data_IF_997239313620
#
_entry.id   IF_997239313620
#
_cell.length_a   1.000
_cell.length_b   1.000
_cell.length_c   1.000
_cell.angle_alpha   90.00
_cell.angle_beta   90.00
_cell.angle_gamma   90.00
#
_symmetry.space_group_name_H-M   'P 1'
#
loop_
_entity.id
_entity.type
_entity.pdbx_description
1 polymer ?
#
# COMPACT_ATOMS: atom_id res chain seq x y z
N UNK A 1 -7.12 19.42 2.99
CA UNK A 1 -7.23 19.18 4.05
C UNK A 1 -5.61 18.78 4.74
N UNK A 2 -4.97 19.46 5.68
CA UNK A 2 -4.03 18.28 6.47
C UNK A 2 -4.04 17.58 6.98
N UNK A 3 -3.36 16.87 6.90
CA UNK A 3 -4.40 15.21 8.50
C UNK A 3 -2.71 15.60 8.93
N UNK A 4 -3.44 15.92 10.66
CA UNK A 4 -1.67 15.58 11.00
C UNK A 4 -1.52 14.25 11.33
N UNK A 5 -0.42 13.63 11.13
CA UNK A 5 0.70 12.40 10.77
C UNK A 5 2.22 12.54 10.90
N UNK A 6 2.41 12.18 12.18
CA UNK A 6 4.12 11.83 12.15
C UNK A 6 4.78 10.43 12.22
N UNK A 7 5.81 10.37 12.15
CA UNK A 7 6.59 9.27 11.96
C UNK A 7 6.61 8.85 13.35
N UNK A 8 6.15 7.33 13.51
CA UNK A 8 6.49 6.62 14.41
C UNK A 8 7.63 5.99 14.83
N UNK A 9 7.77 4.98 13.76
CA UNK A 9 8.82 3.95 13.92
C UNK A 9 9.78 3.50 12.40
N UNK A 10 10.49 2.72 12.54
CA UNK A 10 11.28 1.83 11.23
C UNK A 10 11.39 0.91 12.02
N UNK A 11 11.01 -0.44 10.96
CA UNK A 11 11.29 -1.96 11.48
C UNK A 11 11.65 -2.34 11.04
N UNK A 12 13.17 -2.88 10.58
CA UNK A 12 13.81 -3.76 9.36
C UNK A 12 13.98 -5.26 9.63
N UNK A 13 13.25 -6.05 10.59
CA UNK A 13 13.79 -7.02 10.95
C UNK A 13 12.06 -7.41 11.49
N UNK A 14 11.27 -6.68 11.86
CA UNK A 14 10.03 -7.30 12.21
C UNK A 14 9.69 -7.40 13.75
N UNK A 15 10.16 -6.83 14.85
CA UNK A 15 10.70 -6.61 16.15
C UNK A 15 9.51 -5.47 16.92
N UNK A 16 9.47 -4.68 15.99
CA UNK A 16 9.04 -2.89 16.27
C UNK A 16 7.83 -2.65 16.58
N UNK A 17 7.26 -3.68 14.78
CA UNK A 17 6.01 -3.24 14.83
C UNK A 17 4.39 -3.36 16.08
N UNK A 18 4.54 -4.87 16.35
CA UNK A 18 3.93 -5.44 17.34
C UNK A 18 3.70 -4.76 18.54
N UNK A 19 4.53 -3.87 19.43
CA UNK A 19 4.48 -2.32 20.08
C UNK A 19 3.42 -1.43 20.17
N UNK A 20 2.91 -1.64 18.89
CA UNK A 20 2.14 -0.02 18.35
C UNK A 20 0.62 -0.76 18.50
N UNK A 21 -0.07 -0.14 19.04
CA UNK A 21 -1.65 -0.75 19.54
C UNK A 21 -2.51 0.19 19.07
N UNK A 22 -2.49 0.85 17.79
CA UNK A 22 -2.98 1.41 16.72
C UNK A 22 -3.84 0.76 15.71
N UNK A 23 -5.14 0.70 15.69
CA UNK A 23 -5.53 -0.16 14.60
C UNK A 23 -4.76 0.58 13.25
N UNK A 24 -4.56 -0.31 12.17
CA UNK A 24 -3.59 -0.27 11.21
C UNK A 24 -4.12 -0.32 9.87
N UNK A 25 -3.44 0.35 8.65
CA UNK A 25 -3.77 0.22 7.46
C UNK A 25 -2.49 -0.22 6.92
N UNK A 26 -2.00 -0.94 5.71
CA UNK A 26 -1.15 -1.52 5.54
C UNK A 26 -0.97 -1.01 4.02
N UNK A 27 0.21 -0.53 3.19
CA UNK A 27 0.56 0.15 2.07
C UNK A 27 1.83 -0.87 1.21
N UNK A 28 1.24 -2.07 0.48
CA UNK A 28 2.12 -2.73 -0.01
C UNK A 28 1.66 -2.45 -1.65
N UNK A 29 3.00 -2.83 -2.30
CA UNK A 29 3.40 -2.25 -4.13
C UNK A 29 4.85 -2.52 -4.15
N UNK A 30 5.30 -2.25 -5.60
CA UNK A 30 6.41 -2.13 -6.31
C UNK A 30 7.13 -0.89 -6.26
N UNK A 31 8.29 -1.53 -6.09
CA UNK A 31 9.34 -0.39 -6.01
C UNK A 31 8.99 0.61 -7.14
N UNK A 32 8.96 1.96 -6.65
CA UNK A 32 8.29 3.33 -7.76
C UNK A 32 7.10 3.27 -8.25
N UNK A 33 6.21 2.56 -7.97
CA UNK A 33 4.53 2.34 -7.82
C UNK A 33 4.20 3.52 -7.67
N UNK A 34 4.77 4.12 -6.65
CA UNK A 34 4.56 5.59 -6.68
C UNK A 34 3.53 5.90 -4.57
N UNK A 35 4.09 4.66 -4.14
CA UNK A 35 3.50 4.50 -2.64
C UNK A 35 4.15 5.86 -1.72
N UNK A 36 5.12 5.81 -1.58
CA UNK A 36 5.36 7.47 -0.72
C UNK A 36 5.01 8.37 -1.19
N UNK A 37 4.77 8.50 -2.20
CA UNK A 37 3.42 9.56 -3.06
C UNK A 37 2.49 9.24 -2.85
N UNK A 38 1.70 8.58 -2.39
CA UNK A 38 0.09 8.68 -2.18
C UNK A 38 0.42 8.62 -1.05
N UNK A 39 1.36 8.30 0.15
CA UNK A 39 1.08 7.95 1.97
C UNK A 39 1.18 10.22 2.20
N UNK A 40 2.69 10.37 1.10
CA UNK A 40 2.48 12.20 1.74
C UNK A 40 1.17 12.84 0.76
N UNK A 41 0.35 12.39 -0.30
CA UNK A 41 -0.77 12.75 -0.66
C UNK A 41 -2.01 12.92 0.51
N UNK A 42 -1.87 11.73 1.00
CA UNK A 42 -3.00 11.52 1.43
C UNK A 42 -3.24 12.16 2.86
N UNK A 43 -1.74 12.63 3.50
CA UNK A 43 -1.92 13.46 5.11
C UNK A 43 -1.95 14.64 4.51
N UNK A 44 -1.31 15.13 3.26
CA UNK A 44 -1.50 16.75 2.85
C UNK A 44 0.46 16.77 3.34
N UNK A 45 1.01 16.22 3.09
CA UNK A 45 2.63 16.62 4.12
C UNK A 45 3.48 16.29 2.53
N UNK A 46 4.64 16.55 2.38
CA UNK A 46 5.42 16.42 1.13
C UNK A 46 6.84 15.24 1.65
N UNK A 47 6.63 15.25 2.86
CA UNK A 47 8.03 14.89 3.48
C UNK A 47 7.75 13.71 4.69
N UNK A 48 6.43 13.37 4.75
CA UNK A 48 6.16 12.71 5.83
C UNK A 48 6.61 10.93 5.49
N UNK A 49 6.65 10.03 4.06
CA UNK A 49 7.46 9.42 3.74
C UNK A 49 8.28 9.62 2.98
N UNK A 50 9.44 9.11 2.64
CA UNK A 50 10.06 9.60 2.01
C UNK A 50 10.60 9.29 1.08
N UNK A 51 10.81 10.14 0.12
CA UNK A 51 10.62 9.57 -1.53
C UNK A 51 11.70 9.43 -2.10
N UNK A 52 12.31 8.31 -2.42
CA UNK A 52 13.45 7.81 -2.75
C UNK A 52 13.46 7.22 -4.57
N UNK A 53 14.16 7.87 -5.23
CA UNK A 53 14.56 7.38 -6.76
C UNK A 53 15.27 6.54 -6.42
N UNK A 54 16.24 6.04 -5.02
CA UNK A 54 16.77 4.80 -5.37
C UNK A 54 16.29 3.42 -4.88
N UNK A 55 16.59 2.87 -5.82
CA UNK A 55 15.77 1.53 -5.50
C UNK A 55 16.02 0.79 -4.41
N UNK A 56 15.48 0.13 -3.36
CA UNK A 56 16.19 -0.88 -2.41
C UNK A 56 15.84 -0.41 -1.01
N UNK A 57 15.80 1.27 -0.71
CA UNK A 57 16.75 1.72 0.48
C UNK A 57 15.34 1.71 1.50
N UNK A 58 14.43 1.15 1.31
CA UNK A 58 13.37 1.27 2.75
C UNK A 58 13.14 -0.69 2.27
N UNK A 59 14.19 -0.92 3.25
CA UNK A 59 14.44 -2.28 3.78
C UNK A 59 13.88 -2.81 5.07
N UNK A 60 12.43 -1.95 5.37
CA UNK A 60 11.86 -2.98 6.59
C UNK A 60 10.32 -2.12 6.55
N UNK A 61 9.55 -1.86 7.80
CA UNK A 61 8.09 -1.58 7.39
C UNK A 61 8.53 -0.30 8.49
N UNK A 62 7.86 0.66 7.72
CA UNK A 62 7.88 2.03 8.31
C UNK A 62 6.12 2.30 9.15
N UNK A 63 6.17 2.77 9.78
CA UNK A 63 4.84 2.93 10.61
C UNK A 63 4.61 5.01 10.88
N UNK A 64 3.56 5.16 10.96
CA UNK A 64 3.73 6.87 10.44
C UNK A 64 1.96 6.63 12.00
N UNK A 65 1.88 7.39 12.63
CA UNK A 65 0.66 7.43 13.14
C UNK A 65 -0.31 8.89 12.57
N UNK A 66 -1.73 8.49 12.31
CA UNK A 66 -2.30 9.79 12.13
C UNK A 66 -3.58 9.76 12.66
N UNK A 67 -3.82 11.51 12.89
CA UNK A 67 -4.71 12.00 13.76
C UNK A 67 -5.03 11.26 15.45
N UNK A 68 -3.59 10.73 15.45
CA UNK A 68 -3.47 10.33 17.17
C UNK A 68 -4.05 8.84 17.30
N UNK A 69 -5.01 8.84 16.32
CA UNK A 69 -6.09 7.58 16.42
C UNK A 69 -5.42 6.32 15.19
N UNK A 70 -5.31 6.20 14.60
CA UNK A 70 -4.15 4.78 13.64
C UNK A 70 -3.15 5.30 13.25
N UNK A 71 -2.72 4.20 12.37
CA UNK A 71 -1.56 3.86 11.81
C UNK A 71 -1.65 3.63 10.42
N UNK A 72 -0.64 4.04 9.74
CA UNK A 72 -0.33 3.77 8.04
C UNK A 72 0.77 2.80 8.16
N UNK A 73 1.01 1.76 7.77
CA UNK A 73 2.31 1.04 7.70
C UNK A 73 2.61 0.89 6.04
N UNK A 74 3.62 1.75 5.84
CA UNK A 74 4.22 1.69 4.56
C UNK A 74 5.47 0.51 4.76
N UNK A 75 4.84 -0.59 3.96
CA UNK A 75 5.49 -1.63 3.65
C UNK A 75 7.29 -1.90 2.34
N UNK A 76 7.96 -2.29 2.95
CA UNK A 76 9.52 -2.35 1.62
C UNK A 76 8.65 -2.75 0.92
N UNK A 77 8.68 -2.02 -0.48
CA UNK A 77 8.18 -2.09 -1.84
C UNK A 77 8.74 -3.54 -2.56
N UNK A 78 8.51 -3.76 -3.16
CA UNK A 78 8.98 -5.45 -4.09
C UNK A 78 9.50 -5.14 -5.63
N UNK A 79 10.20 -6.58 -6.06
CA UNK A 79 10.19 -6.33 -7.50
C UNK A 79 11.42 -5.68 -7.56
N UNK A 80 12.46 -5.67 -7.30
CA UNK A 80 13.79 -5.12 -7.76
C UNK A 80 14.42 -6.32 -8.46
N UNK A 81 14.43 -6.10 -9.77
CA UNK A 81 15.77 -6.69 -10.50
C UNK A 81 17.10 -6.89 -9.78
N UNK A 82 17.60 -6.62 -8.86
CA UNK A 82 18.96 -6.82 -8.48
C UNK A 82 19.24 -7.07 -7.18
N UNK A 83 18.10 -7.34 -6.38
CA UNK A 83 18.28 -8.57 -5.11
C UNK A 83 18.40 -10.17 -5.30
N UNK A 84 19.09 -10.24 -4.29
CA UNK A 84 19.62 -11.56 -3.67
C UNK A 84 18.06 -12.40 -3.54
N UNK A 85 18.49 -13.87 -3.74
CA UNK A 85 17.27 -14.34 -2.87
C UNK A 85 17.17 -14.38 -1.93
N UNK A 86 18.69 -14.22 -0.78
CA UNK A 86 18.16 -13.80 0.64
C UNK A 86 17.64 -12.91 0.93
N UNK A 87 17.85 -11.97 0.11
CA UNK A 87 17.29 -10.63 0.37
C UNK A 87 15.54 -10.55 0.06
N UNK A 88 15.44 -11.18 -1.06
CA UNK A 88 14.33 -11.28 -1.62
C UNK A 88 12.91 -12.26 -0.23
N UNK A 89 14.06 -13.76 0.15
CA UNK A 89 13.18 -14.14 1.11
C UNK A 89 13.32 -13.67 2.62
N UNK A 90 14.10 -13.33 2.98
CA UNK A 90 14.18 -12.07 4.16
C UNK A 90 12.70 -10.36 4.85
N UNK A 91 12.80 -10.00 3.27
CA UNK A 91 11.70 -8.91 2.87
C UNK A 91 10.34 -10.13 2.72
N UNK A 92 10.41 -10.98 1.95
CA UNK A 92 8.51 -12.06 2.02
C UNK A 92 8.60 -12.44 3.72
N UNK A 93 9.79 -12.78 4.40
CA UNK A 93 8.98 -13.14 5.67
C UNK A 93 8.96 -11.79 6.89
N UNK A 94 9.04 -11.00 6.44
CA UNK A 94 9.04 -9.63 7.22
C UNK A 94 7.69 -8.97 6.84
N UNK A 95 7.48 -9.16 5.39
CA UNK A 95 5.90 -8.18 5.32
C UNK A 95 5.23 -9.97 5.38
N UNK A 96 4.97 -10.61 5.23
CA UNK A 96 4.11 -11.86 5.56
C UNK A 96 3.74 -12.46 7.14
N UNK A 97 4.88 -11.74 7.92
CA UNK A 97 5.12 -12.08 9.29
C UNK A 97 4.18 -10.88 9.81
N UNK A 98 4.15 -9.21 9.04
CA UNK A 98 3.57 -8.31 9.60
C UNK A 98 1.80 -8.49 9.46
N UNK A 99 1.59 -9.22 8.15
CA UNK A 99 0.33 -9.73 7.56
C UNK A 99 -0.54 -10.92 8.49
N UNK A 100 0.36 -11.20 8.84
CA UNK A 100 -0.71 -12.75 9.41
C UNK A 100 -0.44 -12.17 11.20
N UNK A 101 0.64 -11.57 11.75
CA UNK A 101 0.44 -11.20 12.86
C UNK A 101 -0.04 -10.20 13.75
N UNK A 102 -0.09 -9.25 13.06
CA UNK A 102 -0.35 -7.52 13.02
C UNK A 102 -2.19 -7.98 13.53
N UNK A 103 -2.64 -8.19 14.90
CA UNK A 103 -3.61 -8.35 15.25
C UNK A 103 -4.41 -6.49 15.22
N UNK A 104 -3.74 -5.51 14.96
CA UNK A 104 -4.55 -4.45 14.64
C UNK A 104 -4.85 -4.09 12.92
N UNK A 105 -4.30 -4.74 11.94
CA UNK A 105 -3.91 -4.45 10.66
C UNK A 105 -6.24 -4.75 10.03
N UNK A 106 -6.43 -3.82 9.90
CA UNK A 106 -7.74 -3.64 9.61
C UNK A 106 -8.10 -3.59 7.74
N UNK A 107 -6.76 -2.93 6.94
CA UNK A 107 -6.84 -3.58 5.40
C UNK A 107 -5.34 -3.45 4.87
N UNK A 108 -4.94 -3.64 3.81
CA UNK A 108 -3.76 -3.69 2.84
C UNK A 108 -4.50 -3.18 1.35
N UNK A 109 -3.91 -1.66 1.36
CA UNK A 109 -3.99 -1.43 0.05
C UNK A 109 -2.96 -1.82 -0.49
N UNK A 110 -3.17 -2.69 -1.75
CA UNK A 110 -2.20 -3.19 -2.72
C UNK A 110 -2.15 -2.03 -4.15
N UNK A 111 -1.00 -1.44 -4.43
CA UNK A 111 -1.00 -0.32 -5.13
C UNK A 111 -0.26 -1.18 -6.29
N UNK A 112 -1.30 -0.75 -7.60
CA UNK A 112 -0.67 -1.09 -8.77
C UNK A 112 -0.50 0.46 -9.41
N UNK A 113 0.46 0.10 -10.50
CA UNK A 113 0.95 1.38 -11.35
C UNK A 113 -0.35 1.08 -12.47
N UNK A 114 -1.12 2.24 -12.79
CA UNK A 114 -2.89 2.02 -13.35
C UNK A 114 -2.24 2.27 -15.15
N UNK A 115 -1.57 2.21 -15.14
CA UNK A 115 -0.89 2.00 -16.72
C UNK A 115 0.03 0.41 -17.13
N UNK A 116 0.10 -0.10 -16.17
CA UNK A 116 0.74 -1.95 -16.48
C UNK A 116 -0.51 -2.64 -15.71
N UNK A 117 -1.69 -1.82 -14.84
CA UNK A 117 -2.34 -3.39 -14.24
C UNK A 117 -1.60 -4.23 -13.37
N UNK A 118 -2.19 -4.88 -12.93
CA UNK A 118 -1.34 -5.96 -12.08
C UNK A 118 -0.69 -6.94 -12.50
N UNK A 119 0.51 -7.23 -11.82
CA UNK A 119 1.70 -8.18 -12.49
C UNK A 119 1.82 -9.46 -11.66
N UNK A 120 2.52 -10.37 -11.57
CA UNK A 120 2.47 -11.31 -10.67
C UNK A 120 2.82 -11.50 -9.74
N UNK A 121 3.58 -10.40 -8.98
CA UNK A 121 3.98 -10.29 -7.34
C UNK A 121 2.64 -9.49 -6.78
N UNK A 122 1.76 -8.81 -7.74
CA UNK A 122 0.64 -8.16 -6.59
C UNK A 122 -0.43 -9.57 -6.67
N UNK A 123 -0.30 -10.41 -7.73
CA UNK A 123 -1.07 -11.57 -8.11
C UNK A 123 -1.06 -12.46 -6.76
N UNK A 124 0.60 -12.39 -6.59
CA UNK A 124 0.55 -13.59 -5.54
C UNK A 124 0.63 -12.73 -4.03
N UNK A 125 0.79 -11.18 -3.65
CA UNK A 125 -0.34 -10.67 -2.78
C UNK A 125 -1.47 -10.66 -2.14
N UNK A 126 -1.99 -10.82 -3.22
CA UNK A 126 -3.28 -10.85 -3.10
C UNK A 126 -3.94 -12.18 -2.79
N UNK A 127 -3.43 -13.27 -3.52
CA UNK A 127 -4.29 -14.67 -3.49
C UNK A 127 -3.69 -15.05 -1.61
N UNK A 128 -2.16 -14.30 -1.83
CA UNK A 128 -1.74 -14.27 0.13
C UNK A 128 -2.80 -13.78 1.17
N UNK A 129 -3.43 -12.70 0.91
CA UNK A 129 -4.08 -12.06 1.54
C UNK A 129 -5.48 -12.50 1.49
N UNK A 130 -5.94 -13.06 0.51
CA UNK A 130 -7.44 -13.98 0.30
C UNK A 130 -7.35 -15.17 1.17
N UNK A 131 -6.10 -15.96 0.92
CA UNK A 131 -6.62 -17.13 1.55
C UNK A 131 -6.09 -17.15 2.90
N UNK A 132 -5.60 -16.26 3.95
CA UNK A 132 -5.55 -15.92 4.80
C UNK A 132 -7.03 -15.06 5.61
N UNK A 133 -7.67 -14.19 4.93
CA UNK A 133 -8.94 -13.42 4.98
C UNK A 133 -8.32 -12.14 5.65
N UNK A 134 -7.46 -11.69 5.03
CA UNK A 134 -7.10 -10.40 4.98
C UNK A 134 -7.47 -9.05 4.17
N UNK A 135 -8.35 -8.39 4.87
CA UNK A 135 -9.55 -7.21 3.80
C UNK A 135 -8.18 -6.29 3.61
N UNK A 136 -8.37 -6.46 1.88
CA UNK A 136 -7.25 -5.75 1.10
C UNK A 136 -8.38 -4.65 -0.17
N UNK A 137 -7.81 -3.83 -0.58
CA UNK A 137 -8.13 -2.83 -1.56
C UNK A 137 -6.97 -2.50 -2.88
N UNK A 138 -7.57 -3.02 -3.88
CA UNK A 138 -6.83 -2.46 -5.30
C UNK A 138 -6.62 -0.85 -5.23
N UNK A 139 -5.50 -0.26 -5.28
CA UNK A 139 -5.31 1.19 -5.91
C UNK A 139 -4.37 1.07 -6.82
N UNK A 140 -5.12 1.71 -8.46
CA UNK A 140 -4.32 2.52 -9.32
C UNK A 140 -3.78 3.67 -9.15
N UNK A 141 -2.48 3.68 -9.42
CA UNK A 141 -1.82 4.90 -8.87
C UNK A 141 -1.23 5.44 -10.35
N UNK A 142 -0.73 6.89 -10.25
CA UNK A 142 -0.35 7.69 -11.69
C UNK A 142 -1.78 7.56 -12.53
N UNK A 143 -3.22 7.53 -12.08
CA UNK A 143 -4.28 7.75 -12.89
C UNK A 143 -4.20 9.41 -13.85
N UNK A 144 -2.88 10.18 -13.90
CA UNK A 144 -2.91 11.48 -14.56
C UNK A 144 -2.24 11.26 -15.56
N UNK A 145 -2.00 10.09 -15.93
CA UNK A 145 -0.84 9.63 -16.92
C UNK A 145 -1.51 8.68 -18.26
N UNK A 146 -3.12 8.27 -17.11
CA UNK A 146 -3.50 8.09 -18.29
C UNK A 146 -4.80 9.02 -18.93
N UNK A 147 -5.55 8.76 -20.47
CA UNK A 147 -6.67 9.46 -21.22
C UNK A 147 -7.75 8.67 -20.18
N UNK A 148 -9.17 9.47 -20.26
CA UNK A 148 -10.06 8.71 -20.12
C UNK A 148 -10.84 7.67 -20.70
N UNK A 149 -10.35 6.85 -21.94
CA UNK A 149 -10.78 6.00 -22.69
C UNK A 149 -9.42 4.89 -21.51
N UNK A 150 -8.23 5.65 -21.52
CA UNK A 150 -7.14 3.94 -20.83
C UNK A 150 -7.90 4.05 -19.25
N UNK A 151 -7.83 5.21 -18.30
CA UNK A 151 -8.74 5.11 -17.84
C UNK A 151 -10.11 4.09 -17.14
N UNK A 152 -10.58 3.79 -17.93
CA UNK A 152 -12.23 2.95 -18.45
C UNK A 152 -11.13 1.27 -18.32
N UNK A 153 -10.51 1.17 -19.43
CA UNK A 153 -9.73 -0.05 -19.74
C UNK A 153 -8.59 -0.71 -18.68
N UNK A 154 -7.90 0.93 -17.94
CA UNK A 154 -7.24 0.32 -16.67
C UNK A 154 -8.46 -0.32 -15.67
N UNK A 155 -9.27 0.44 -15.55
CA UNK A 155 -10.57 -0.39 -13.91
C UNK A 155 -11.16 -1.61 -14.54
N UNK A 156 -11.58 -2.28 -16.21
CA UNK A 156 -11.86 -3.45 -16.32
C UNK A 156 -10.79 -4.56 -16.26
N UNK A 157 -9.50 -4.21 -16.27
CA UNK A 157 -8.48 -5.10 -15.63
C UNK A 157 -8.33 -5.45 -14.24
N UNK A 158 -9.12 -4.84 -13.77
CA UNK A 158 -9.24 -5.30 -12.27
C UNK A 158 -10.75 -6.08 -11.88
N UNK A 159 -11.39 -6.10 -13.03
CA UNK A 159 -13.19 -6.56 -13.08
C UNK A 159 -13.37 -7.91 -13.35
N UNK A 160 -12.08 -8.52 -13.97
CA UNK A 160 -12.28 -9.82 -14.85
C UNK A 160 -11.72 -11.05 -14.00
N UNK A 161 -11.31 -11.06 -12.79
CA UNK A 161 -10.43 -12.07 -12.66
C UNK A 161 -10.40 -12.80 -11.26
N UNK A 162 -11.10 -14.10 -11.03
CA UNK A 162 -11.38 -14.12 -9.79
C UNK A 162 -10.94 -13.80 -8.24
N UNK A 163 -9.45 -13.84 -8.46
CA UNK A 163 -8.76 -13.78 -7.46
C UNK A 163 -8.68 -12.29 -7.41
N UNK A 164 -8.90 -10.97 -8.17
CA UNK A 164 -9.02 -9.72 -7.90
C UNK A 164 -10.35 -9.55 -7.07
N UNK A 165 -11.58 -10.18 -7.13
CA UNK A 165 -13.03 -10.24 -6.45
C UNK A 165 -12.34 -9.50 -4.94
N UNK A 166 -11.66 -10.43 -3.96
CA UNK A 166 -11.45 -9.98 -2.72
C UNK A 166 -11.46 -8.71 -2.61
N UNK A 167 -10.24 -7.63 -3.50
CA UNK A 167 -10.09 -6.61 -3.48
C UNK A 167 -11.21 -5.44 -3.40
N UNK A 168 -12.58 -5.97 -4.40
CA UNK A 168 -13.32 -5.11 -4.80
C UNK A 168 -13.20 -4.21 -5.17
N UNK A 169 -13.80 -2.80 -5.92
CA UNK A 169 -13.82 -2.32 -7.44
C UNK A 169 -12.37 -1.48 -6.94
N UNK A 170 -11.29 -1.20 -8.17
CA UNK A 170 -10.18 -0.61 -7.86
C UNK A 170 -10.67 0.82 -7.37
N UNK A 171 -9.23 2.08 -6.89
CA UNK A 171 -9.77 2.98 -6.42
C UNK A 171 -8.59 3.58 -7.56
N UNK A 172 -8.48 4.42 -8.66
CA UNK A 172 -7.83 4.80 -9.41
C UNK A 172 -7.35 6.19 -8.80
N UNK A 173 -6.07 6.68 -8.57
CA UNK A 173 -5.61 7.67 -7.57
C UNK A 173 -4.42 8.27 -8.72
N UNK A 174 -4.40 9.53 -8.07
CA UNK A 174 -2.75 10.24 -8.62
C UNK A 174 -2.44 11.25 -7.72
N UNK A 175 -1.56 11.14 -6.97
CA UNK A 175 -0.55 11.94 -6.06
C UNK A 175 -0.09 13.32 -6.32
N UNK A 176 -0.56 13.22 -7.80
CA UNK A 176 -0.19 14.86 -8.31
C UNK A 176 -1.20 15.46 -8.42
N UNK A 177 -2.12 15.33 -9.15
CA UNK A 177 -3.41 15.62 -9.58
C UNK A 177 -4.56 15.71 -8.01
N UNK A 178 -3.83 15.08 -7.29
CA UNK A 178 -5.41 14.84 -6.13
C UNK A 178 -6.45 14.09 -6.29
N UNK A 179 -6.68 13.74 -7.45
CA UNK A 179 -7.49 12.51 -8.02
C UNK A 179 -7.76 11.33 -7.35
N UNK A 180 -9.17 11.28 -6.87
CA UNK A 180 -9.31 9.93 -6.38
C UNK A 180 -8.91 9.98 -4.23
N UNK A 181 -7.71 10.95 -4.29
CA UNK A 181 -7.64 10.68 -2.84
C UNK A 181 -8.51 10.84 -1.53
N UNK A 182 -9.64 11.71 -2.22
CA UNK A 182 -10.62 12.06 -1.32
C UNK A 182 -11.60 10.52 -1.13
N UNK A 183 -11.74 9.82 -2.17
CA UNK A 183 -12.33 8.24 -2.58
C UNK A 183 -11.48 7.01 -1.61
N UNK A 184 -10.29 7.41 -1.43
CA UNK A 184 -9.04 6.93 -0.93
C UNK A 184 -9.11 6.79 0.52
N UNK A 185 -9.55 8.26 0.84
CA UNK A 185 -9.69 9.01 2.09
C UNK A 185 -10.89 8.39 3.23
N UNK A 186 -12.11 7.99 2.42
CA UNK A 186 -13.43 7.49 2.90
C UNK A 186 -12.71 5.76 2.58
N UNK A 187 -12.50 5.19 1.84
CA UNK A 187 -12.18 3.76 2.18
C UNK A 187 -11.33 3.27 3.18
N UNK A 188 -10.01 4.43 3.66
CA UNK A 188 -9.50 4.19 4.97
C UNK A 188 -10.02 4.71 5.88
N UNK A 189 -11.02 5.31 5.99
CA UNK A 189 -11.85 5.21 7.37
C UNK A 189 -13.08 4.47 7.52
N UNK A 190 -13.50 3.98 6.37
CA UNK A 190 -14.87 2.98 6.70
C UNK A 190 -13.90 1.58 7.38
N UNK A 191 -12.48 1.68 6.91
CA UNK A 191 -11.94 0.05 7.42
C UNK A 191 -11.70 0.20 8.98
N UNK A 192 -11.43 1.52 9.34
CA UNK A 192 -11.75 1.65 10.87
C UNK A 192 -12.66 1.56 11.77
N UNK A 193 -13.71 1.73 11.14
CA UNK A 193 -15.36 1.84 11.53
C UNK A 193 -15.63 0.77 11.37
N UNK A 194 -15.38 -0.58 11.05
CA UNK A 194 -15.80 -2.28 11.06
C UNK A 194 -15.07 -3.00 12.25
#
# INVERSE_FOLDING_TARGET
MTTSARFLLFDPVGTAWPAVRLPQVAFAGRSNVGKSSLLNALVGQSRLARVSNTPGRTRGIALFEVEGRFAFADLPGYGFAKVSRSEREAWKGLVEGYLEECAFLRRVYVLVDARRGPEEEERQLAAFLAVRAVPYRWVGTKGDKLSAREKVEAVARFDGEPWLAGGGPVLLTSARTKAGIDLLWRDVRAAFSA
#
